data_IF_635106007291
#
_entry.id   IF_635106007291
#
_cell.length_a   1.000
_cell.length_b   1.000
_cell.length_c   1.000
_cell.angle_alpha   90.00
_cell.angle_beta   90.00
_cell.angle_gamma   90.00
#
_symmetry.space_group_name_H-M   'P 1'
#
loop_
_entity.id
_entity.type
_entity.pdbx_description
1 polymer ?
#
# COMPACT_ATOMS: atom_id res chain seq x y z
N UNK A 1 59.72 11.85 15.58
CA UNK A 1 59.55 10.31 15.14
C UNK A 1 59.47 9.47 16.93
N UNK A 2 60.51 9.06 17.51
CA UNK A 2 60.99 8.95 18.49
C UNK A 2 59.75 9.37 19.95
N UNK A 3 59.25 10.81 19.48
CA UNK A 3 58.09 11.08 20.85
C UNK A 3 57.05 10.99 20.55
N UNK A 4 56.47 10.60 19.43
CA UNK A 4 55.57 10.21 19.18
C UNK A 4 55.04 8.96 19.77
N UNK A 5 56.32 7.97 19.04
CA UNK A 5 56.64 6.41 20.02
C UNK A 5 56.67 6.79 21.28
N UNK A 6 57.27 7.31 22.22
CA UNK A 6 57.19 7.61 23.42
C UNK A 6 55.88 8.12 24.25
N UNK A 7 55.02 8.83 23.95
CA UNK A 7 53.48 9.17 23.93
C UNK A 7 52.72 8.63 23.77
N UNK A 8 52.61 7.17 22.80
CA UNK A 8 52.03 5.94 22.38
C UNK A 8 52.29 5.54 23.83
N UNK A 9 53.72 4.81 24.02
CA UNK A 9 54.18 3.66 25.11
C UNK A 9 54.00 4.53 26.53
N UNK A 10 54.05 5.91 26.78
CA UNK A 10 53.26 6.28 28.30
C UNK A 10 51.94 6.11 28.95
N UNK A 11 50.85 5.71 27.15
CA UNK A 11 49.62 5.14 27.30
C UNK A 11 49.38 3.62 27.67
N UNK A 12 50.33 2.97 27.02
CA UNK A 12 50.96 1.48 26.86
C UNK A 12 51.17 0.88 28.24
N UNK A 13 51.60 2.02 28.84
CA UNK A 13 52.47 1.10 29.81
C UNK A 13 52.27 0.22 31.27
N UNK A 14 50.81 1.06 31.70
CA UNK A 14 50.43 0.41 32.62
C UNK A 14 48.63 0.66 33.28
N UNK A 15 48.35 0.42 31.55
CA UNK A 15 46.64 0.03 31.15
C UNK A 15 46.87 -1.62 32.01
N UNK A 16 46.00 -1.57 32.65
CA UNK A 16 45.75 -2.95 33.50
C UNK A 16 44.75 -3.28 32.22
N UNK A 17 44.36 -4.56 31.71
CA UNK A 17 43.38 -5.06 31.22
C UNK A 17 42.29 -4.83 31.27
N UNK A 18 42.00 -4.12 32.34
CA UNK A 18 40.66 -3.37 32.83
C UNK A 18 40.62 -2.31 32.62
N UNK A 19 41.53 -1.56 32.63
CA UNK A 19 41.35 0.01 32.41
C UNK A 19 41.14 -0.10 30.96
N UNK A 20 42.01 -0.97 29.97
CA UNK A 20 41.48 -0.45 28.44
C UNK A 20 40.02 -1.36 28.34
N UNK A 21 39.85 -2.21 29.14
CA UNK A 21 38.38 -2.63 28.59
C UNK A 21 37.62 -1.38 29.01
N UNK A 22 37.37 -0.95 29.85
CA UNK A 22 36.95 0.05 30.43
C UNK A 22 36.35 1.29 29.61
N UNK A 23 37.43 1.85 28.61
CA UNK A 23 37.88 3.25 28.30
C UNK A 23 37.20 2.67 27.08
N UNK A 24 37.06 1.42 26.26
CA UNK A 24 36.66 1.12 25.14
C UNK A 24 35.23 0.82 25.48
N UNK A 25 34.67 0.52 26.80
CA UNK A 25 33.40 0.27 26.81
C UNK A 25 32.86 1.66 27.09
N UNK A 26 33.37 2.44 27.71
CA UNK A 26 32.63 3.96 27.33
C UNK A 26 33.08 4.88 26.02
N UNK A 27 34.33 4.60 25.62
CA UNK A 27 33.87 5.04 24.29
C UNK A 27 32.50 4.29 23.04
N UNK A 28 32.65 3.29 23.49
CA UNK A 28 31.57 2.27 22.65
C UNK A 28 29.67 3.00 22.97
N UNK A 29 29.62 3.22 24.43
CA UNK A 29 28.66 4.03 24.97
C UNK A 29 28.70 5.20 24.41
N UNK A 30 29.33 6.07 24.13
CA UNK A 30 29.36 7.41 23.40
C UNK A 30 29.28 7.56 22.55
N UNK A 31 29.75 6.48 21.36
CA UNK A 31 29.28 6.10 19.59
C UNK A 31 27.91 5.74 19.74
N UNK A 32 27.52 5.25 20.73
CA UNK A 32 25.93 4.39 20.49
C UNK A 32 24.89 5.64 21.25
N UNK A 33 25.48 6.43 21.81
CA UNK A 33 24.42 7.45 22.35
C UNK A 33 24.74 8.47 20.91
N UNK A 34 25.60 8.90 21.12
CA UNK A 34 25.81 9.58 19.30
C UNK A 34 25.16 9.43 18.35
N UNK A 35 25.04 7.75 18.14
CA UNK A 35 24.45 7.33 17.31
C UNK A 35 22.90 7.24 17.14
N UNK A 36 22.24 7.22 18.15
CA UNK A 36 20.98 7.39 18.95
C UNK A 36 20.43 8.58 18.60
N UNK A 37 21.30 9.67 18.72
CA UNK A 37 20.54 11.13 19.11
C UNK A 37 21.11 11.76 17.26
N UNK A 38 22.42 11.41 16.94
CA UNK A 38 22.87 12.48 15.78
C UNK A 38 21.41 12.69 14.74
N UNK A 39 20.56 11.63 13.93
CA UNK A 39 19.39 12.20 13.18
C UNK A 39 18.64 13.45 13.67
N UNK A 40 18.58 13.50 15.03
CA UNK A 40 17.52 13.88 15.48
C UNK A 40 18.00 15.56 15.33
N UNK A 41 18.69 15.98 14.42
CA UNK A 41 19.36 17.34 13.80
C UNK A 41 18.19 17.76 12.66
N UNK A 42 17.86 16.87 11.75
CA UNK A 42 17.21 17.09 10.41
C UNK A 42 16.28 17.77 10.78
N UNK A 43 15.31 18.05 11.36
CA UNK A 43 13.95 18.67 10.94
C UNK A 43 14.06 19.88 11.66
N UNK A 44 14.57 20.01 12.47
CA UNK A 44 15.20 21.24 13.58
C UNK A 44 16.05 22.32 12.10
N UNK A 45 17.02 21.85 11.68
CA UNK A 45 17.69 22.33 11.01
C UNK A 45 16.86 22.49 9.69
N UNK A 46 15.89 22.08 9.40
CA UNK A 46 14.84 22.51 8.22
C UNK A 46 13.81 23.47 8.68
N UNK A 47 13.79 23.71 10.09
CA UNK A 47 12.88 25.09 10.49
C UNK A 47 11.47 24.26 11.15
N UNK A 48 11.83 22.90 10.51
CA UNK A 48 10.36 22.01 10.97
C UNK A 48 9.92 21.59 12.41
N UNK A 49 8.42 22.05 12.85
CA UNK A 49 8.91 22.08 14.15
C UNK A 49 8.19 20.41 14.55
N UNK A 50 8.70 19.49 15.86
CA UNK A 50 8.82 18.22 15.72
C UNK A 50 8.12 18.41 17.27
N UNK A 51 8.41 17.20 18.20
CA UNK A 51 8.14 16.76 19.41
C UNK A 51 9.56 16.23 19.72
N UNK A 52 9.69 16.51 20.88
CA UNK A 52 11.47 15.99 21.37
C UNK A 52 11.25 14.26 21.07
N UNK A 53 11.92 13.48 20.29
CA UNK A 53 11.91 12.22 20.19
C UNK A 53 13.11 11.38 21.14
N UNK A 54 12.69 10.39 21.42
CA UNK A 54 13.28 9.46 22.28
C UNK A 54 14.54 8.69 21.41
N UNK A 55 15.65 8.83 22.43
CA UNK A 55 17.32 7.89 21.98
C UNK A 55 16.48 6.35 21.25
N UNK A 56 17.27 6.36 20.06
CA UNK A 56 16.73 4.98 18.81
C UNK A 56 15.44 5.28 18.29
N UNK A 57 14.10 5.79 18.91
CA UNK A 57 13.29 4.95 18.72
C UNK A 57 12.04 6.01 17.88
N UNK A 58 12.54 7.61 18.31
CA UNK A 58 12.09 8.81 17.93
C UNK A 58 10.75 8.66 18.58
N UNK A 59 9.59 9.50 17.85
CA UNK A 59 8.70 9.38 18.16
C UNK A 59 7.32 8.07 18.30
N UNK A 60 7.99 6.95 17.98
CA UNK A 60 7.32 5.70 17.63
C UNK A 60 5.86 5.80 18.94
N UNK A 61 6.36 5.69 20.13
CA UNK A 61 5.26 5.52 21.03
C UNK A 61 4.14 6.57 21.69
N UNK A 62 4.60 7.77 20.33
CA UNK A 62 2.73 8.93 20.29
C UNK A 62 2.03 7.87 19.75
N UNK A 63 2.66 6.65 18.86
CA UNK A 63 1.75 5.50 18.15
C UNK A 63 0.64 5.05 18.72
N UNK A 64 1.34 4.86 20.11
CA UNK A 64 0.83 3.34 20.82
C UNK A 64 -0.50 2.90 20.23
N UNK A 65 -1.59 4.18 20.22
CA UNK A 65 -3.06 4.11 20.66
C UNK A 65 -3.67 3.84 18.99
N UNK A 66 -2.55 3.90 18.12
CA UNK A 66 -3.09 4.23 16.69
C UNK A 66 -2.41 5.70 16.32
N UNK A 67 -2.76 5.46 15.29
CA UNK A 67 -2.15 7.22 14.26
C UNK A 67 -2.88 8.41 14.19
N UNK A 68 -4.48 8.02 14.16
CA UNK A 68 -4.80 9.36 13.84
C UNK A 68 -5.32 10.80 14.95
N UNK A 69 -5.26 10.09 16.23
CA UNK A 69 -5.41 10.87 17.29
C UNK A 69 -3.93 11.69 17.51
N UNK A 70 -2.84 10.93 17.38
CA UNK A 70 -1.66 11.78 17.39
C UNK A 70 -1.31 12.75 16.27
N UNK A 71 -1.50 12.02 15.27
CA UNK A 71 -1.08 13.31 14.10
C UNK A 71 -2.07 14.03 13.75
N UNK A 72 -3.53 14.04 14.30
CA UNK A 72 -3.98 15.31 14.47
C UNK A 72 -3.86 16.22 15.62
N UNK A 73 -3.74 16.01 16.67
CA UNK A 73 -2.50 16.68 18.10
C UNK A 73 -0.99 17.09 17.68
N UNK A 74 -0.63 16.62 16.52
CA UNK A 74 0.59 17.31 15.92
C UNK A 74 0.40 18.44 15.39
N UNK A 75 -0.92 18.00 14.38
CA UNK A 75 -1.21 19.23 13.41
C UNK A 75 -1.59 20.28 14.57
N UNK A 76 -2.31 20.15 15.19
CA UNK A 76 -3.23 21.52 16.39
C UNK A 76 -1.69 22.28 17.31
N UNK A 77 -1.02 21.45 17.84
CA UNK A 77 0.45 21.81 18.39
C UNK A 77 1.43 22.39 17.81
N UNK A 78 1.96 21.84 16.34
CA UNK A 78 2.71 21.89 15.55
C UNK A 78 2.71 23.00 14.67
N UNK A 79 1.54 23.19 14.41
CA UNK A 79 1.13 23.95 13.05
C UNK A 79 1.05 22.64 11.63
N UNK A 80 0.29 23.30 10.38
CA UNK A 80 0.19 22.08 9.39
C UNK A 80 0.93 21.85 8.39
N UNK A 81 2.53 22.51 9.17
CA UNK A 81 3.20 21.79 8.42
C UNK A 81 4.59 21.61 9.59
N UNK A 82 4.45 20.11 10.24
CA UNK A 82 5.38 19.95 11.46
C UNK A 82 5.97 18.61 11.21
N UNK A 83 6.21 17.70 11.95
CA UNK A 83 7.47 16.69 11.46
C UNK A 83 7.23 15.78 12.94
N UNK A 84 7.63 14.61 12.69
CA UNK A 84 8.12 13.47 13.73
C UNK A 84 8.95 12.61 13.26
N UNK A 85 9.69 11.78 14.10
CA UNK A 85 10.55 10.88 13.69
C UNK A 85 10.43 9.69 14.10
N UNK A 86 10.36 8.56 13.11
CA UNK A 86 10.15 7.69 13.18
C UNK A 86 10.78 5.92 13.16
N UNK A 87 11.85 5.84 14.66
CA UNK A 87 12.68 5.49 14.67
C UNK A 87 13.73 6.41 14.40
N UNK A 88 14.86 6.51 13.30
CA UNK A 88 15.95 7.33 13.02
C UNK A 88 15.37 8.22 11.77
N UNK A 89 14.23 8.23 11.31
CA UNK A 89 13.80 8.39 10.15
C UNK A 89 13.12 9.93 10.28
N UNK A 90 13.30 10.92 9.45
CA UNK A 90 12.56 12.13 9.73
C UNK A 90 11.24 12.00 9.14
N UNK A 91 9.77 12.60 9.76
CA UNK A 91 9.03 12.47 8.67
C UNK A 91 8.09 13.35 8.86
N UNK A 92 7.92 14.55 7.68
CA UNK A 92 7.48 15.47 7.45
C UNK A 92 5.70 15.23 6.98
N UNK A 93 4.76 16.08 8.24
CA UNK A 93 3.73 16.02 8.09
C UNK A 93 3.21 16.93 7.77
N UNK A 94 2.34 16.84 6.41
CA UNK A 94 1.59 17.81 5.23
C UNK A 94 -0.14 17.95 5.66
N UNK A 95 -0.40 18.71 6.23
CA UNK A 95 -1.77 19.24 6.03
C UNK A 95 -2.36 20.28 5.47
N UNK A 96 -1.34 20.91 4.35
CA UNK A 96 -1.80 21.85 4.01
C UNK A 96 -2.31 21.57 2.37
N UNK A 97 -3.36 22.08 2.14
CA UNK A 97 -4.34 21.48 1.13
C UNK A 97 -3.73 22.03 -0.55
N UNK A 98 -2.96 23.15 -0.78
CA UNK A 98 -2.15 23.34 -1.99
C UNK A 98 -0.53 22.89 -1.76
N UNK A 99 -0.22 22.34 -0.37
CA UNK A 99 1.16 21.70 -0.69
C UNK A 99 0.81 19.96 -0.57
N UNK A 100 0.17 19.47 -0.36
CA UNK A 100 -0.41 18.47 -0.55
C UNK A 100 -0.67 18.22 -1.80
N UNK A 101 -1.45 18.95 -2.79
CA UNK A 101 -1.49 19.14 -4.17
C UNK A 101 -0.26 19.22 -5.02
N UNK A 102 0.75 19.81 -4.62
CA UNK A 102 2.10 19.95 -4.92
C UNK A 102 2.63 18.56 -5.10
N UNK A 103 3.16 17.78 -3.77
CA UNK A 103 3.87 17.00 -3.65
C UNK A 103 3.15 15.62 -4.38
N UNK A 104 1.72 15.86 -3.96
CA UNK A 104 1.16 14.28 -4.65
C UNK A 104 0.35 14.71 -6.58
N UNK A 105 0.44 15.64 -6.93
CA UNK A 105 0.16 16.12 -8.24
C UNK A 105 1.34 16.54 -9.41
N UNK A 106 1.57 17.77 -8.70
CA UNK A 106 2.44 18.59 -9.64
C UNK A 106 3.66 18.28 -9.68
N UNK A 107 4.43 17.78 -8.19
CA UNK A 107 6.06 17.67 -8.60
C UNK A 107 6.28 15.66 -8.09
N UNK A 108 4.53 15.28 -8.70
CA UNK A 108 4.87 13.61 -8.35
C UNK A 108 5.87 13.05 -8.96
N UNK A 109 6.95 13.25 -9.88
CA UNK A 109 8.00 13.19 -10.10
C UNK A 109 9.47 12.81 -9.48
N UNK A 110 9.08 13.72 -8.62
CA UNK A 110 10.06 13.88 -7.44
C UNK A 110 9.79 12.93 -5.88
N UNK A 111 8.58 12.66 -5.85
CA UNK A 111 7.70 12.18 -4.61
C UNK A 111 7.61 10.63 -5.34
N UNK A 112 7.87 9.92 -5.98
CA UNK A 112 7.32 8.49 -7.07
C UNK A 112 6.92 7.19 -6.04
N UNK A 113 7.96 7.61 -4.58
CA UNK A 113 7.79 6.18 -3.82
C UNK A 113 7.22 6.20 -2.90
N UNK A 114 6.31 5.17 -2.47
CA UNK A 114 6.15 5.32 -1.18
C UNK A 114 7.58 4.56 0.06
N UNK A 115 6.96 4.72 1.23
CA UNK A 115 8.38 4.22 2.53
C UNK A 115 8.64 2.67 2.38
N UNK A 116 9.78 2.62 2.07
CA UNK A 116 10.28 1.15 1.97
C UNK A 116 10.26 -0.01 2.88
N UNK A 117 9.73 -0.73 2.96
CA UNK A 117 9.61 -2.03 4.35
C UNK A 117 11.28 -2.95 4.08
N UNK A 118 12.28 -2.50 4.43
CA UNK A 118 12.94 -3.40 4.56
C UNK A 118 12.87 -4.55 4.63
N UNK A 119 13.61 -5.46 3.04
CA UNK A 119 13.67 -6.82 3.53
C UNK A 119 12.01 -7.55 3.69
N UNK A 120 10.56 -6.70 2.41
CA UNK A 120 9.96 -7.87 2.83
C UNK A 120 9.54 -8.49 1.93
N UNK A 121 9.23 -9.68 2.38
CA UNK A 121 9.11 -11.31 1.88
C UNK A 121 8.51 -10.97 0.35
N UNK A 122 8.81 -12.13 -0.97
CA UNK A 122 7.86 -12.50 -1.54
C UNK A 122 6.78 -12.88 -1.16
N UNK A 123 5.33 -12.45 -1.55
CA UNK A 123 5.23 -12.48 -2.69
C UNK A 123 5.14 -10.53 -2.33
N UNK A 124 4.97 -9.53 -1.66
CA UNK A 124 4.73 -8.59 -0.77
C UNK A 124 6.35 -7.66 -1.76
N UNK A 125 7.18 -8.06 -1.74
CA UNK A 125 8.31 -6.75 -1.88
C UNK A 125 8.28 -6.83 -3.95
N UNK A 126 7.34 -7.53 -4.58
CA UNK A 126 6.46 -7.53 -6.00
C UNK A 126 5.38 -6.89 -6.41
N UNK A 127 4.67 -6.67 -5.01
CA UNK A 127 3.61 -5.64 -5.05
C UNK A 127 3.47 -4.38 -5.65
N UNK A 128 2.83 -3.65 -6.22
CA UNK A 128 2.12 -2.38 -6.73
C UNK A 128 2.64 -1.32 -5.46
N UNK A 129 2.21 -1.44 -4.02
CA UNK A 129 2.51 -1.11 -2.74
C UNK A 129 4.18 -0.52 -2.72
N UNK A 130 5.19 -1.86 -2.88
CA UNK A 130 6.18 -1.43 -2.70
C UNK A 130 7.47 -1.59 -3.61
N UNK A 131 6.66 -1.91 -5.41
CA UNK A 131 7.18 -1.21 -6.15
C UNK A 131 8.02 -0.19 -6.37
N UNK A 132 8.99 0.52 -7.10
CA UNK A 132 9.64 1.73 -7.13
C UNK A 132 10.07 1.69 -8.50
N UNK A 133 10.00 3.14 -8.82
CA UNK A 133 10.05 3.94 -10.05
C UNK A 133 9.47 3.36 -11.04
N UNK A 134 10.65 3.19 -12.14
CA UNK A 134 10.11 2.61 -13.20
C UNK A 134 9.57 1.65 -13.62
N UNK A 135 9.77 0.88 -12.60
CA UNK A 135 9.08 -0.56 -12.46
C UNK A 135 7.72 -0.73 -11.59
N UNK A 136 7.49 0.25 -10.85
CA UNK A 136 6.14 0.59 -10.34
C UNK A 136 5.33 0.93 -11.40
N UNK A 137 6.63 2.25 -12.27
CA UNK A 137 5.47 2.89 -13.44
C UNK A 137 5.04 1.91 -14.59
N UNK A 138 5.55 0.76 -14.78
CA UNK A 138 5.47 -0.28 -15.74
C UNK A 138 4.02 -1.13 -15.36
N UNK A 139 4.67 -1.48 -13.84
CA UNK A 139 3.20 -3.05 -13.70
C UNK A 139 2.18 -1.42 -12.96
N UNK A 140 1.88 -0.52 -12.98
CA UNK A 140 0.90 0.30 -12.76
C UNK A 140 0.16 0.91 -14.27
N UNK A 141 1.29 0.99 -15.27
CA UNK A 141 0.41 1.37 -16.42
C UNK A 141 -0.38 -0.55 -16.78
N UNK A 142 -0.22 -1.45 -16.41
CA UNK A 142 -0.27 -2.97 -16.64
C UNK A 142 -1.54 -3.09 -16.08
N UNK A 143 -1.92 -2.94 -14.81
CA UNK A 143 -3.09 -3.10 -14.02
C UNK A 143 -3.84 -2.37 -14.61
N UNK A 144 -3.70 -1.03 -14.79
CA UNK A 144 -5.20 0.40 -14.51
C UNK A 144 -6.06 0.06 -15.57
N UNK A 145 -5.75 -0.28 -16.47
CA UNK A 145 -6.88 -0.98 -17.16
C UNK A 145 -7.98 -1.76 -17.16
N UNK A 146 -7.40 -2.87 -15.98
CA UNK A 146 -8.29 -3.89 -15.24
C UNK A 146 -9.38 -3.79 -14.33
N UNK A 147 -9.24 -1.71 -14.61
CA UNK A 147 -10.15 -1.17 -13.81
C UNK A 147 -11.20 -0.46 -14.41
N UNK A 148 -10.87 -0.33 -15.81
CA UNK A 148 -11.97 0.52 -16.15
C UNK A 148 -13.54 0.38 -16.26
N UNK A 149 -14.21 1.20 -16.12
CA UNK A 149 -15.49 0.84 -16.07
C UNK A 149 -16.27 -0.01 -17.25
N UNK A 150 -15.40 -0.63 -18.42
CA UNK A 150 -16.05 -1.80 -18.70
C UNK A 150 -15.78 -3.33 -18.10
N UNK A 151 -14.66 -3.20 -17.98
CA UNK A 151 -14.15 -4.23 -17.21
C UNK A 151 -14.87 -4.32 -15.34
N UNK A 152 -15.16 -2.96 -15.00
CA UNK A 152 -15.88 -3.41 -13.66
C UNK A 152 -17.14 -3.70 -13.98
N UNK A 153 -18.20 -3.58 -15.26
CA UNK A 153 -19.29 -4.05 -15.75
C UNK A 153 -19.90 -5.39 -15.78
N UNK A 154 -17.80 -6.00 -16.20
CA UNK A 154 -17.76 -7.86 -16.82
C UNK A 154 -17.86 -8.22 -14.97
N UNK A 155 -17.70 -7.60 -13.82
CA UNK A 155 -17.13 -8.23 -12.51
C UNK A 155 -19.00 -8.31 -12.14
N UNK A 156 -19.67 -7.12 -11.86
CA UNK A 156 -21.28 -7.61 -11.29
C UNK A 156 -21.92 -8.37 -11.27
N UNK A 157 -21.88 -9.45 -12.06
CA UNK A 157 -22.57 -10.66 -11.86
C UNK A 157 -22.16 -11.52 -10.37
N UNK A 158 -20.59 -11.61 -10.64
CA UNK A 158 -19.87 -12.28 -9.80
C UNK A 158 -20.63 -11.40 -7.82
N UNK A 159 -20.73 -10.82 -8.10
CA UNK A 159 -20.38 -9.37 -6.72
C UNK A 159 -22.20 -9.93 -6.39
N UNK A 160 -22.98 -9.65 -7.43
CA UNK A 160 -24.43 -9.83 -7.40
C UNK A 160 -24.92 -11.50 -6.16
N UNK A 161 -24.11 -12.35 -7.17
CA UNK A 161 -23.79 -14.17 -6.48
C UNK A 161 -23.80 -14.14 -5.02
N UNK A 162 -22.78 -13.07 -4.54
CA UNK A 162 -22.38 -13.19 -3.18
C UNK A 162 -22.78 -12.30 -2.39
N UNK A 163 -24.02 -11.00 -2.90
CA UNK A 163 -24.67 -10.62 -2.64
C UNK A 163 -26.20 -10.89 -1.77
N UNK A 164 -26.66 -12.18 -2.92
CA UNK A 164 -27.17 -12.47 -2.96
C UNK A 164 -27.40 -13.48 -1.69
N UNK A 165 -26.06 -14.54 -1.33
CA UNK A 165 -26.01 -14.71 -0.30
C UNK A 165 -25.67 -13.87 1.08
N UNK A 166 -24.99 -12.99 0.70
CA UNK A 166 -25.40 -12.11 2.01
C UNK A 166 -26.70 -11.91 2.44
N UNK A 167 -27.82 -11.40 1.38
CA UNK A 167 -28.90 -11.17 2.11
C UNK A 167 -29.79 -12.54 2.81
N UNK A 168 -29.58 -13.79 1.56
CA UNK A 168 -29.91 -14.81 2.53
C UNK A 168 -29.40 -15.27 3.94
N UNK A 169 -28.52 -14.87 4.25
CA UNK A 169 -28.14 -15.05 5.84
C UNK A 169 -28.19 -14.04 6.52
N UNK A 170 -28.34 -12.28 6.04
CA UNK A 170 -28.87 -11.39 6.82
C UNK A 170 -30.68 -12.09 7.21
N UNK A 171 -31.31 -12.25 6.38
CA UNK A 171 -32.56 -12.70 6.41
C UNK A 171 -32.81 -13.77 7.82
N UNK A 172 -31.88 -14.78 7.84
CA UNK A 172 -31.73 -15.60 8.72
C UNK A 172 -31.82 -14.98 10.30
N UNK A 173 -30.91 -13.80 10.47
CA UNK A 173 -30.86 -12.82 11.61
C UNK A 173 -31.74 -11.93 11.32
N UNK A 174 -32.56 -11.51 10.64
CA UNK A 174 -33.61 -10.74 10.41
C UNK A 174 -34.80 -11.61 11.33
N UNK A 175 -34.50 -12.85 10.78
CA UNK A 175 -35.98 -13.13 11.23
C UNK A 175 -36.22 -14.47 12.73
N UNK A 176 -34.40 -14.06 13.28
CA UNK A 176 -34.31 -14.33 14.54
C UNK A 176 -34.22 -13.26 15.61
N UNK A 177 -34.18 -11.95 15.18
CA UNK A 177 -34.72 -10.99 15.96
C UNK A 177 -33.91 -10.74 17.42
N UNK A 178 -32.39 -11.51 16.98
CA UNK A 178 -31.35 -11.66 17.66
C UNK A 178 -30.27 -10.15 17.37
N UNK A 179 -29.38 -9.83 18.40
CA UNK A 179 -28.20 -8.67 18.02
C UNK A 179 -27.28 -10.12 17.07
N UNK A 180 -26.34 -9.40 16.71
CA UNK A 180 -25.07 -9.97 15.59
C UNK A 180 -24.83 -9.01 15.40
N UNK A 181 -22.87 -9.95 14.51
CA UNK A 181 -22.05 -8.90 14.12
C UNK A 181 -22.19 -8.50 12.84
N UNK A 182 -22.71 -7.71 12.40
CA UNK A 182 -22.96 -6.92 10.46
C UNK A 182 -21.06 -7.07 10.21
N UNK A 183 -20.02 -6.86 10.51
CA UNK A 183 -19.16 -6.78 10.25
C UNK A 183 -18.55 -7.93 10.01
N UNK A 184 -18.88 -9.46 11.09
CA UNK A 184 -18.25 -10.54 10.39
C UNK A 184 -18.91 -10.74 8.99
N UNK A 185 -20.38 -10.84 9.01
CA UNK A 185 -21.34 -11.03 7.67
C UNK A 185 -20.62 -9.71 6.42
N UNK A 186 -20.53 -8.80 6.73
CA UNK A 186 -19.75 -7.84 5.16
C UNK A 186 -18.00 -8.35 5.36
N UNK A 187 -17.42 -8.94 6.84
CA UNK A 187 -16.22 -9.33 6.10
C UNK A 187 -16.42 -10.63 5.33
N UNK A 188 -16.89 -11.97 5.61
CA UNK A 188 -17.41 -12.95 4.90
C UNK A 188 -18.25 -12.64 3.16
N UNK A 189 -18.84 -11.53 3.05
CA UNK A 189 -18.97 -10.99 2.18
C UNK A 189 -18.25 -10.39 0.91
N UNK A 190 -17.48 -9.46 1.27
CA UNK A 190 -15.91 -8.85 0.41
C UNK A 190 -14.87 -9.91 0.29
N UNK A 191 -14.79 -11.15 1.46
CA UNK A 191 -14.39 -12.08 1.08
C UNK A 191 -14.24 -12.77 -0.09
N UNK A 192 -15.77 -13.38 -0.27
CA UNK A 192 -16.55 -14.71 -1.53
C UNK A 192 -15.87 -13.64 -2.71
N UNK A 193 -16.30 -11.97 -2.47
CA UNK A 193 -16.78 -10.87 -4.04
C UNK A 193 -14.96 -11.04 -4.39
N UNK A 194 -14.30 -10.45 -3.42
CA UNK A 194 -12.61 -10.88 -3.95
C UNK A 194 -12.03 -12.10 -4.20
N UNK A 195 -12.24 -13.12 -3.55
CA UNK A 195 -12.05 -14.24 -4.20
C UNK A 195 -12.44 -15.02 -5.46
N UNK A 196 -13.86 -14.62 -5.67
CA UNK A 196 -14.82 -15.02 -6.97
C UNK A 196 -14.28 -14.05 -7.73
N UNK A 197 -14.02 -12.48 -8.28
CA UNK A 197 -13.78 -11.26 -8.85
C UNK A 197 -12.15 -11.44 -9.26
N UNK A 198 -11.71 -12.11 -8.50
CA UNK A 198 -9.87 -11.65 -8.43
C UNK A 198 -9.59 -12.80 -9.02
N UNK A 199 -9.72 -14.25 -8.52
CA UNK A 199 -9.24 -15.38 -8.70
C UNK A 199 -10.23 -16.64 -9.49
N UNK A 200 -11.38 -16.11 -9.66
CA UNK A 200 -12.31 -17.03 -10.25
C UNK A 200 -12.55 -18.07 -9.28
N UNK A 201 -12.12 -18.00 -7.97
CA UNK A 201 -12.61 -18.93 -7.28
C UNK A 201 -13.81 -19.07 -6.17
N UNK A 202 -14.19 -20.03 -6.33
CA UNK A 202 -15.61 -19.62 -5.47
C UNK A 202 -15.21 -20.49 -4.29
N UNK A 203 -15.50 -19.00 -2.92
CA UNK A 203 -15.41 -19.33 -1.53
C UNK A 203 -16.22 -19.16 -0.84
N UNK A 204 -16.65 -19.65 -0.05
CA UNK A 204 -18.61 -19.60 0.64
C UNK A 204 -18.01 -19.45 1.93
N UNK A 205 -17.41 -18.58 2.17
CA UNK A 205 -16.67 -18.09 3.80
C UNK A 205 -17.94 -17.56 4.75
N UNK A 206 -19.22 -17.05 3.84
CA UNK A 206 -20.24 -16.56 4.77
C UNK A 206 -21.37 -18.12 5.07
N UNK A 207 -21.38 -18.70 4.70
CA UNK A 207 -21.25 -20.35 5.33
C UNK A 207 -20.35 -21.02 5.61
N UNK A 208 -19.33 -21.07 5.62
CA UNK A 208 -18.00 -21.75 6.06
C UNK A 208 -16.82 -20.70 6.68
N UNK A 209 -16.85 -19.67 7.89
CA UNK A 209 -15.93 -18.78 8.38
C UNK A 209 -14.95 -19.41 8.61
N UNK A 210 -14.42 -20.45 9.01
CA UNK A 210 -13.22 -21.27 9.08
C UNK A 210 -12.64 -21.69 7.79
N UNK A 211 -13.36 -21.11 6.54
CA UNK A 211 -12.37 -21.32 5.18
C UNK A 211 -10.89 -21.45 5.24
N UNK A 212 -9.97 -22.18 4.64
CA UNK A 212 -8.62 -21.64 5.43
C UNK A 212 -7.88 -20.36 4.48
N UNK A 213 -8.72 -19.84 3.28
CA UNK A 213 -8.81 -19.03 2.73
C UNK A 213 -9.15 -17.29 3.47
N UNK A 214 -9.92 -17.64 4.42
CA UNK A 214 -10.30 -16.48 5.30
C UNK A 214 -9.53 -16.49 6.45
N UNK A 215 -8.89 -17.44 6.92
CA UNK A 215 -8.09 -17.65 7.98
C UNK A 215 -7.01 -17.15 7.50
N UNK A 216 -6.20 -17.13 6.23
CA UNK A 216 -4.56 -16.54 5.66
C UNK A 216 -4.66 -15.53 5.72
N UNK A 217 -6.12 -15.06 4.82
CA UNK A 217 -6.34 -13.32 4.40
C UNK A 217 -6.44 -12.77 5.61
N UNK A 218 -6.81 -12.91 7.22
CA UNK A 218 -6.87 -12.50 8.46
C UNK A 218 -5.31 -12.06 8.98
N UNK A 219 -4.22 -13.61 8.50
CA UNK A 219 -3.28 -13.35 9.48
C UNK A 219 -2.41 -12.03 9.15
N UNK A 220 -2.59 -12.10 7.29
CA UNK A 220 -1.85 -10.72 7.06
C UNK A 220 -2.21 -9.30 7.69
N UNK A 221 -3.24 -9.24 8.17
CA UNK A 221 -3.42 -7.75 8.72
C UNK A 221 -3.74 -7.74 10.19
N UNK A 222 -2.88 -8.83 10.99
CA UNK A 222 -2.66 -9.21 12.48
C UNK A 222 -0.95 -8.13 12.88
N UNK A 223 -1.08 -7.12 11.35
CA UNK A 223 0.50 -6.37 11.98
C UNK A 223 0.55 -5.54 13.43
N UNK A 224 1.30 -6.34 14.56
CA UNK A 224 1.69 -5.13 15.73
C UNK A 224 3.07 -4.55 15.56
N UNK A 225 2.86 -3.12 15.54
CA UNK A 225 4.11 -2.76 15.03
C UNK A 225 5.19 -2.29 16.61
N UNK A 226 4.67 -2.37 17.79
CA UNK A 226 5.01 -2.54 18.80
C UNK A 226 6.11 -3.63 19.05
N UNK A 227 6.36 -4.80 18.31
CA UNK A 227 6.55 -6.06 18.81
C UNK A 227 8.45 -6.04 19.18
N UNK A 228 9.19 -6.19 19.92
CA UNK A 228 9.97 -5.54 20.62
C UNK A 228 11.07 -5.99 19.75
N UNK A 229 11.19 -7.17 19.01
CA UNK A 229 11.73 -7.64 17.36
C UNK A 229 11.90 -6.06 16.34
N UNK A 230 10.74 -5.67 16.69
CA UNK A 230 10.23 -4.83 15.39
C UNK A 230 11.00 -3.93 15.99
N UNK A 231 10.84 -3.28 16.90
CA UNK A 231 11.91 -1.83 17.81
C UNK A 231 12.95 -1.85 17.73
N UNK A 232 13.95 -3.41 18.08
CA UNK A 232 14.88 -3.37 18.17
C UNK A 232 15.46 -3.38 16.02
N UNK A 233 15.11 -3.59 15.41
CA UNK A 233 14.90 -3.69 13.77
C UNK A 233 14.93 -1.96 13.19
N UNK A 234 14.13 -1.13 13.96
CA UNK A 234 13.82 0.15 13.55
C UNK A 234 14.83 0.84 14.71
N UNK A 235 15.66 0.84 15.72
CA UNK A 235 16.77 1.03 16.68
C UNK A 235 18.13 0.79 15.48
N UNK A 236 18.18 -0.34 14.81
CA UNK A 236 19.15 -0.93 14.46
C UNK A 236 18.93 -1.76 13.02
N UNK A 237 18.76 -0.20 11.92
CA UNK A 237 18.73 -1.01 10.54
C UNK A 237 19.39 -1.84 9.64
N UNK A 238 20.64 -1.57 10.01
CA UNK A 238 21.57 -2.62 9.51
C UNK A 238 21.67 -3.76 9.75
N UNK A 239 21.30 -4.38 10.82
CA UNK A 239 21.20 -5.55 11.45
C UNK A 239 19.88 -6.36 11.67
N UNK A 240 19.08 -5.91 10.72
CA UNK A 240 18.00 -6.02 10.27
C UNK A 240 17.88 -6.98 9.42
N UNK A 241 18.64 -6.62 8.24
CA UNK A 241 19.02 -7.36 6.96
C UNK A 241 19.72 -8.74 7.13
N UNK A 242 20.68 -8.88 7.66
CA UNK A 242 21.35 -10.32 7.67
C UNK A 242 20.62 -11.11 8.79
N UNK A 243 19.65 -10.43 10.49
CA UNK A 243 19.01 -11.08 11.41
C UNK A 243 18.03 -11.61 10.86
N UNK A 244 16.99 -10.68 9.89
CA UNK A 244 15.66 -11.67 9.40
C UNK A 244 15.83 -12.53 8.50
N UNK A 245 17.05 -13.20 8.09
CA UNK A 245 17.20 -14.37 7.32
C UNK A 245 17.36 -15.33 8.10
N UNK A 246 17.65 -14.95 9.75
CA UNK A 246 17.71 -16.01 10.67
C UNK A 246 16.60 -16.29 11.62
N UNK A 247 15.43 -15.61 11.51
CA UNK A 247 14.66 -15.34 12.67
C UNK A 247 13.29 -16.00 11.31
N UNK A 248 13.02 -17.34 11.74
CA UNK A 248 12.09 -17.69 11.11
C UNK A 248 10.54 -17.13 11.05
N UNK A 249 9.91 -16.67 10.31
CA UNK A 249 8.22 -16.24 10.52
C UNK A 249 7.61 -17.12 10.30
N UNK A 250 7.14 -18.04 10.92
CA UNK A 250 6.80 -19.18 10.46
C UNK A 250 5.35 -19.14 10.14
N UNK A 251 4.60 -18.30 10.96
CA UNK A 251 3.01 -17.65 10.72
C UNK A 251 3.25 -16.64 9.01
N UNK A 252 3.49 -16.37 9.10
CA UNK A 252 3.99 -15.55 7.58
C UNK A 252 4.47 -16.18 6.49
N UNK A 253 5.26 -17.33 6.64
CA UNK A 253 5.89 -18.03 5.84
C UNK A 253 4.84 -18.75 5.10
N UNK A 254 3.81 -19.44 6.15
CA UNK A 254 2.78 -20.51 5.98
C UNK A 254 1.38 -19.64 5.06
N UNK A 255 1.16 -18.58 5.72
CA UNK A 255 0.38 -17.53 4.79
C UNK A 255 0.68 -17.10 3.44
N UNK A 256 2.20 -16.88 3.35
CA UNK A 256 2.56 -16.16 2.18
C UNK A 256 2.78 -17.71 1.17
N UNK A 257 3.05 -18.87 1.12
CA UNK A 257 3.09 -20.36 0.77
C UNK A 257 1.76 -20.66 0.01
N UNK A 258 0.65 -20.33 1.65
CA UNK A 258 -0.68 -20.57 1.04
C UNK A 258 -1.18 -19.66 -0.35
N UNK A 259 -1.23 -18.37 -0.44
CA UNK A 259 -1.55 -18.00 -1.59
C UNK A 259 -0.58 -17.81 -2.41
N UNK A 260 0.69 -17.94 -2.49
CA UNK A 260 1.34 -18.15 -3.83
C UNK A 260 0.97 -19.56 -4.22
N UNK A 261 0.99 -20.49 -3.68
CA UNK A 261 0.25 -21.95 -3.95
C UNK A 261 -0.85 -22.06 -4.94
N UNK A 262 -1.99 -21.19 -4.11
CA UNK A 262 -3.18 -20.84 -4.70
C UNK A 262 -3.09 -20.34 -6.21
N UNK A 263 -2.36 -18.80 -6.17
CA UNK A 263 -2.17 -18.30 -7.27
C UNK A 263 -1.69 -19.16 -8.41
N UNK A 264 -0.18 -20.02 -8.27
CA UNK A 264 0.32 -20.91 -9.31
C UNK A 264 -0.62 -21.99 -9.80
N UNK A 265 -1.38 -22.55 -8.44
CA UNK A 265 -2.33 -23.78 -9.66
C UNK A 265 -3.42 -23.31 -10.26
N UNK A 266 -3.93 -21.53 -9.61
CA UNK A 266 -4.77 -20.82 -10.43
C UNK A 266 -4.21 -21.00 -12.01
N UNK A 267 -3.14 -20.16 -12.38
CA UNK A 267 -2.37 -19.29 -13.15
C UNK A 267 -2.19 -21.01 -13.81
N UNK A 268 -1.44 -22.28 -13.43
CA UNK A 268 -1.27 -23.38 -14.30
C UNK A 268 -2.89 -24.10 -15.12
N UNK A 269 -3.64 -24.37 -14.16
CA UNK A 269 -4.85 -24.17 -14.54
C UNK A 269 -5.44 -23.72 -15.86
N UNK A 270 -5.20 -22.43 -16.44
CA UNK A 270 -5.86 -21.68 -16.98
C UNK A 270 -4.74 -21.91 -18.17
N UNK A 271 -3.24 -22.09 -17.93
CA UNK A 271 -2.34 -21.94 -19.05
C UNK A 271 -2.89 -23.72 -19.85
N UNK A 272 -3.78 -24.81 -18.94
CA UNK A 272 -3.97 -26.19 -19.69
C UNK A 272 -5.39 -26.03 -20.11
N UNK A 273 -6.28 -24.93 -20.08
CA UNK A 273 -7.73 -24.51 -20.53
C UNK A 273 -7.75 -23.69 -21.75
N UNK A 274 -8.66 -24.44 -22.58
CA UNK A 274 -8.64 -23.61 -23.96
C UNK A 274 -8.83 -22.02 -24.02
N UNK A 275 -8.47 -20.94 -24.47
CA UNK A 275 -8.92 -19.76 -24.39
C UNK A 275 -10.58 -19.45 -24.29
N UNK A 276 -11.03 -19.52 -24.67
CA UNK A 276 -12.72 -19.56 -24.95
C UNK A 276 -13.16 -19.89 -23.36
N UNK A 277 -12.77 -20.73 -22.48
CA UNK A 277 -13.32 -21.45 -21.30
C UNK A 277 -12.74 -20.75 -20.02
N UNK A 278 -11.86 -19.72 -20.78
CA UNK A 278 -10.92 -18.99 -19.29
C UNK A 278 -12.02 -18.05 -18.94
N UNK A 279 -12.19 -17.82 -17.45
CA UNK A 279 -13.17 -16.64 -17.01
C UNK A 279 -12.45 -15.78 -17.43
N UNK A 280 -13.26 -14.72 -17.60
CA UNK A 280 -12.78 -12.87 -17.81
C UNK A 280 -12.37 -12.60 -16.07
N UNK A 281 -11.52 -12.57 -15.39
CA UNK A 281 -11.54 -12.15 -14.00
C UNK A 281 -9.89 -11.48 -14.17
N UNK A 282 -10.29 -10.64 -12.53
CA UNK A 282 -8.98 -9.71 -12.37
C UNK A 282 -7.38 -10.81 -13.12
N UNK A 283 -7.35 -11.60 -12.37
CA UNK A 283 -6.02 -12.88 -13.23
C UNK A 283 -5.99 -12.58 -14.53
N UNK A 284 -6.92 -12.88 -14.84
CA UNK A 284 -6.85 -13.18 -16.81
C UNK A 284 -6.77 -11.60 -17.46
N UNK A 285 -7.07 -10.60 -16.75
CA UNK A 285 -6.35 -9.39 -17.22
C UNK A 285 -5.09 -8.99 -17.19
N UNK A 286 -4.39 -9.66 -16.03
CA UNK A 286 -3.07 -9.08 -16.19
C UNK A 286 -2.38 -10.74 -16.43
N UNK A 287 -2.49 -11.33 -16.77
CA UNK A 287 -2.23 -12.56 -17.83
C UNK A 287 -1.95 -11.97 -19.13
N UNK A 288 -3.31 -11.79 -19.80
CA UNK A 288 -3.47 -10.56 -20.76
C UNK A 288 -2.23 -9.47 -21.02
N UNK A 289 -2.58 -9.02 -19.98
CA UNK A 289 -1.41 -7.78 -20.39
C UNK A 289 0.18 -8.00 -20.21
N UNK A 290 0.39 -9.32 -19.69
CA UNK A 290 1.86 -9.87 -19.85
C UNK A 290 1.87 -10.50 -21.17
N UNK A 291 0.69 -10.27 -22.06
CA UNK A 291 0.85 -10.94 -23.58
C UNK A 291 1.13 -9.84 -24.26
N UNK A 292 -0.36 -8.58 -24.29
CA UNK A 292 -0.17 -7.57 -25.21
C UNK A 292 0.93 -6.63 -25.25
N UNK A 293 1.08 -5.83 -26.44
CA UNK A 293 2.88 -5.14 -26.13
C UNK A 293 1.56 -3.45 -26.19
N UNK A 294 0.58 -3.36 -25.48
CA UNK A 294 0.24 -2.11 -25.30
C UNK A 294 0.34 -1.21 -23.75
N UNK A 295 1.06 -0.30 -23.92
CA UNK A 295 0.87 0.70 -22.51
C UNK A 295 -0.10 2.05 -22.62
N UNK A 296 -0.67 2.17 -21.95
CA UNK A 296 -1.36 3.27 -21.65
C UNK A 296 -0.27 4.47 -21.11
N UNK A 297 -0.29 5.46 -21.94
CA UNK A 297 0.71 6.62 -21.50
C UNK A 297 0.01 7.18 -20.59
N UNK A 298 0.49 7.24 -19.31
CA UNK A 298 0.55 7.83 -18.00
C UNK A 298 0.54 8.91 -17.93
N UNK A 299 0.90 9.76 -18.83
CA UNK A 299 1.08 11.26 -19.04
C UNK A 299 -0.61 12.05 -18.75
N UNK A 300 -1.78 11.06 -19.42
CA UNK A 300 -2.78 11.79 -19.21
C UNK A 300 -3.54 11.02 -17.86
N UNK A 301 -2.71 10.42 -16.96
CA UNK A 301 -3.31 10.22 -15.41
C UNK A 301 -3.37 11.50 -14.75
N UNK A 302 -2.24 12.65 -15.03
CA UNK A 302 -2.20 13.56 -14.42
C UNK A 302 -2.61 14.57 -14.45
N UNK A 303 -3.63 14.83 -15.40
CA UNK A 303 -4.68 15.53 -15.31
C UNK A 303 -5.92 15.26 -15.45
N UNK A 304 -6.72 15.83 -13.88
CA UNK A 304 -7.64 15.92 -13.60
C UNK A 304 -8.90 16.47 -14.87
N UNK A 305 -9.62 15.98 -15.73
CA UNK A 305 -10.31 16.74 -16.45
C UNK A 305 -10.79 18.09 -16.14
N UNK A 306 -9.87 19.02 -16.82
CA UNK A 306 -10.14 20.43 -17.09
C UNK A 306 -11.27 20.56 -18.26
N UNK A 307 -11.68 19.60 -19.01
CA UNK A 307 -12.97 19.64 -19.54
C UNK A 307 -13.98 19.82 -19.31
N UNK A 308 -14.74 19.61 -18.07
CA UNK A 308 -15.84 19.46 -17.44
C UNK A 308 -16.30 21.08 -17.25
N UNK A 309 -16.02 22.19 -17.36
CA UNK A 309 -16.04 23.57 -16.94
C UNK A 309 -16.10 24.47 -18.20
N UNK A 310 -15.49 24.18 -18.93
CA UNK A 310 -15.98 25.01 -20.36
C UNK A 310 -16.11 24.89 -21.84
N UNK A 311 -17.25 23.87 -21.70
CA UNK A 311 -17.78 23.65 -23.22
C UNK A 311 -19.07 23.74 -23.17
N UNK A 312 -19.57 25.17 -23.10
CA UNK A 312 -20.67 26.40 -23.64
C UNK A 312 -20.07 27.56 -23.65
N UNK A 313 -19.05 27.48 -24.58
CA UNK A 313 -19.08 28.57 -25.46
C UNK A 313 -18.02 28.38 -27.29
N UNK A 314 -18.69 28.00 -28.12
CA UNK A 314 -18.11 28.52 -29.38
C UNK A 314 -17.33 27.63 -30.00
N UNK A 315 -18.35 27.14 -31.05
CA UNK A 315 -18.13 26.23 -32.54
C UNK A 315 -17.93 27.43 -33.59
N UNK A 316 -16.97 27.43 -34.38
CA UNK A 316 -16.26 27.60 -35.51
C UNK A 316 -14.91 28.30 -35.32
N UNK A 317 -14.20 28.20 -35.81
CA UNK A 317 -13.84 28.14 -37.04
C UNK A 317 -12.59 27.27 -37.84
N UNK A 318 -12.81 26.98 -39.16
CA UNK A 318 -11.45 26.06 -40.25
C UNK A 318 -10.14 26.17 -39.81
N UNK A 319 -9.09 25.07 -39.98
CA UNK A 319 -8.21 24.94 -40.76
C UNK A 319 -7.23 25.44 -40.82
N UNK A 320 -6.06 24.89 -41.53
CA UNK A 320 -5.28 24.89 -42.13
C UNK A 320 -3.08 25.71 -41.84
N UNK A 321 -2.55 24.55 -41.64
CA UNK A 321 -1.02 24.84 -42.36
C UNK A 321 0.06 25.77 -41.91
N UNK A 322 1.12 25.60 -41.61
CA UNK A 322 2.17 25.60 -42.36
C UNK A 322 3.81 25.55 -41.54
N UNK A 323 4.76 25.19 -41.58
CA UNK A 323 6.07 25.17 -41.21
C UNK A 323 6.91 26.29 -40.67
N UNK A 324 7.74 25.99 -39.84
CA UNK A 324 9.11 26.69 -39.96
C UNK A 324 9.72 26.23 -38.87
N UNK A 325 10.97 25.58 -39.17
CA UNK A 325 12.47 25.42 -38.85
C UNK A 325 13.36 26.80 -38.43
N UNK A 326 13.36 26.56 -37.16
CA UNK A 326 15.19 27.35 -36.70
C UNK A 326 15.90 26.38 -35.76
N UNK A 327 17.03 25.80 -35.96
CA UNK A 327 18.26 24.99 -35.00
C UNK A 327 18.62 25.69 -34.34
N UNK A 328 19.21 25.25 -33.01
CA UNK A 328 20.63 24.94 -32.90
C UNK A 328 20.80 24.24 -31.16
N UNK A 329 22.27 23.57 -31.62
CA UNK A 329 22.75 22.91 -31.41
C UNK A 329 22.65 22.56 -29.71
N UNK A 330 22.87 20.80 -29.88
CA UNK A 330 23.30 19.88 -28.62
C UNK A 330 24.55 19.86 -27.82
N UNK A 331 24.79 19.31 -26.29
CA UNK A 331 25.58 18.66 -26.72
C UNK A 331 25.35 17.81 -25.29
N UNK A 332 26.03 16.28 -25.94
CA UNK A 332 26.26 15.19 -24.80
C UNK A 332 24.53 14.20 -24.25
N UNK A 333 24.14 13.14 -25.44
CA UNK A 333 23.37 11.91 -25.17
C UNK A 333 24.22 11.50 -23.87
N UNK A 334 23.36 10.72 -23.14
CA UNK A 334 24.17 9.82 -22.15
C UNK A 334 23.29 8.49 -22.31
N UNK A 335 23.93 7.29 -22.55
CA UNK A 335 23.78 5.95 -23.24
C UNK A 335 22.36 5.31 -22.92
N UNK A 336 21.92 5.00 -24.27
CA UNK A 336 20.73 4.06 -24.96
C UNK A 336 20.17 3.08 -23.68
N UNK A 337 18.63 3.90 -23.41
CA UNK A 337 17.85 3.08 -22.45
C UNK A 337 17.63 1.93 -23.34
N UNK A 338 18.25 0.98 -22.58
CA UNK A 338 17.91 -0.69 -22.56
C UNK A 338 16.36 -0.62 -22.99
N UNK A 339 15.66 -1.41 -23.99
CA UNK A 339 14.62 -1.34 -23.93
C UNK A 339 13.36 -1.91 -22.56
N UNK A 340 13.44 -1.15 -22.24
CA UNK A 340 12.26 -2.27 -20.93
C UNK A 340 11.40 -3.62 -21.09
N UNK A 341 11.97 -4.48 -20.29
CA UNK A 341 11.16 -5.54 -20.61
C UNK A 341 9.67 -5.33 -20.21
N UNK A 342 8.64 -5.56 -21.43
CA UNK A 342 7.73 -4.76 -21.86
C UNK A 342 6.24 -6.01 -20.73
N UNK A 343 6.64 -6.74 -20.67
CA UNK A 343 6.41 -8.10 -19.84
C UNK A 343 6.54 -7.95 -18.35
N UNK A 344 5.04 -8.24 -17.20
CA UNK A 344 5.51 -8.98 -15.64
C UNK A 344 5.68 -9.84 -15.58
N UNK A 345 6.63 -10.21 -14.81
CA UNK A 345 7.12 -11.20 -14.37
C UNK A 345 5.93 -11.90 -13.64
N UNK A 346 6.34 -13.31 -13.67
CA UNK A 346 5.50 -14.15 -12.82
C UNK A 346 5.54 -13.86 -11.38
N UNK A 347 6.53 -13.72 -10.58
CA UNK A 347 6.85 -13.20 -9.17
C UNK A 347 5.65 -11.73 -9.23
N UNK A 348 5.47 -10.71 -9.98
CA UNK A 348 4.92 -9.14 -10.28
C UNK A 348 3.52 -10.08 -10.51
N UNK A 349 3.40 -10.66 -11.04
CA UNK A 349 1.70 -11.60 -11.46
C UNK A 349 0.95 -12.06 -10.08
N UNK A 350 2.20 -12.89 -9.43
CA UNK A 350 1.83 -13.32 -8.23
C UNK A 350 1.30 -12.64 -6.97
N UNK A 351 2.75 -11.23 -6.87
CA UNK A 351 2.51 -10.52 -5.91
C UNK A 351 1.42 -9.61 -6.32
N UNK A 352 0.52 -9.20 -7.71
CA UNK A 352 -0.39 -8.60 -7.83
C UNK A 352 -1.50 -9.14 -7.06
N UNK A 353 -1.86 -10.34 -8.23
CA UNK A 353 -2.74 -10.70 -7.53
C UNK A 353 -2.79 -11.22 -5.71
N UNK A 354 -1.63 -11.65 -4.95
CA UNK A 354 -1.88 -11.73 -3.42
C UNK A 354 -2.17 -10.25 -3.22
N UNK A 355 -1.42 -8.87 -3.83
CA UNK A 355 -2.52 -7.63 -2.84
C UNK A 355 -3.16 -7.36 -3.16
N UNK A 356 -4.25 -7.35 -4.57
CA UNK A 356 -5.16 -7.18 -4.81
C UNK A 356 -6.07 -8.41 -4.12
N UNK A 357 -6.11 -9.26 -3.48
CA UNK A 357 -7.02 -10.20 -2.55
C UNK A 357 -7.04 -9.40 -1.26
N UNK A 358 -5.88 -9.55 -0.66
CA UNK A 358 -5.67 -8.95 0.84
C UNK A 358 -6.90 -7.36 0.83
N UNK A 359 -6.25 -6.71 -0.20
CA UNK A 359 -6.71 -5.19 -0.46
C UNK A 359 -8.10 -5.16 -0.48
N UNK A 360 -8.66 -5.91 -1.15
CA UNK A 360 -10.25 -6.03 -0.82
C UNK A 360 -11.21 -6.73 0.05
N UNK A 361 -10.48 -7.30 0.87
CA UNK A 361 -10.98 -7.56 1.45
C UNK A 361 -11.25 -6.88 2.82
N UNK A 362 -10.16 -6.77 3.67
CA UNK A 362 -10.49 -6.00 5.28
C UNK A 362 -10.88 -4.42 5.10
N UNK A 363 -10.26 -3.65 3.60
CA UNK A 363 -10.76 -2.45 3.75
C UNK A 363 -12.08 -1.83 3.07
N UNK A 364 -13.08 -3.44 2.04
CA UNK A 364 -14.08 -2.83 2.15
C UNK A 364 -14.83 -3.16 3.10
N UNK A 365 -14.78 -4.57 3.54
CA UNK A 365 -15.62 -5.06 5.04
C UNK A 365 -15.78 -3.45 6.30
N UNK A 366 -14.66 -3.09 6.79
CA UNK A 366 -14.34 -2.14 7.72
C UNK A 366 -15.52 -0.97 6.68
N UNK A 367 -15.14 -0.38 5.81
CA UNK A 367 -15.96 0.87 5.07
C UNK A 367 -17.20 0.10 5.11
N UNK A 368 -18.02 -1.03 4.87
CA UNK A 368 -19.17 -1.30 4.74
C UNK A 368 -19.84 -1.40 6.08
N UNK A 369 -19.42 -1.71 7.14
CA UNK A 369 -19.61 -1.97 8.52
C UNK A 369 -19.34 -0.23 9.34
N UNK A 370 -18.59 0.35 8.59
CA UNK A 370 -18.74 1.82 9.36
C UNK A 370 -20.18 2.70 8.87
N UNK A 371 -20.70 2.17 7.45
CA UNK A 371 -21.41 3.02 7.13
C UNK A 371 -22.70 2.25 7.25
N UNK A 372 -22.95 0.67 7.71
CA UNK A 372 -23.93 0.46 8.16
C UNK A 372 -24.00 1.13 9.64
N UNK A 373 -23.19 1.02 10.58
CA UNK A 373 -23.43 1.74 11.74
C UNK A 373 -23.46 3.01 11.46
N UNK A 374 -23.05 3.82 10.97
CA UNK A 374 -23.78 5.16 11.17
C UNK A 374 -25.01 5.47 10.39
N UNK A 375 -25.66 4.27 9.86
CA UNK A 375 -26.91 4.86 9.03
C UNK A 375 -27.80 4.33 10.64
N UNK A 376 -27.60 3.40 11.13
CA UNK A 376 -28.20 2.93 12.26
C UNK A 376 -28.35 4.05 13.35
N UNK A 377 -27.22 4.58 13.60
CA UNK A 377 -27.42 5.88 14.15
C UNK A 377 -27.92 7.09 13.58
N UNK A 378 -28.65 7.19 12.57
CA UNK A 378 -28.90 8.47 11.92
C UNK A 378 -29.89 7.71 11.14
N UNK A 379 -30.92 7.32 11.74
CA UNK A 379 -31.62 7.21 10.70
C UNK A 379 -32.69 7.69 9.78
N UNK A 380 -32.41 8.85 9.78
CA UNK A 380 -32.70 10.13 8.89
C UNK A 380 -31.87 9.80 7.29
N UNK A 381 -30.99 9.11 7.47
CA UNK A 381 -30.03 9.55 6.74
C UNK A 381 -30.34 7.74 6.06
N UNK A 382 -30.49 6.52 7.05
CA UNK A 382 -31.16 5.34 6.29
C UNK A 382 -32.04 5.60 5.64
N UNK A 383 -33.59 6.20 5.76
CA UNK A 383 -34.62 6.36 5.20
C UNK A 383 -34.70 7.16 3.87
N UNK A 384 -33.70 8.01 3.86
CA UNK A 384 -33.03 8.72 2.72
C UNK A 384 -32.34 7.89 1.37
N UNK A 385 -31.43 7.37 2.06
CA UNK A 385 -30.53 6.42 1.38
C UNK A 385 -31.93 5.24 0.42
N UNK A 386 -32.99 4.77 1.43
CA UNK A 386 -33.68 3.93 0.90
C UNK A 386 -34.67 4.22 -0.15
N UNK A 387 -35.10 5.46 0.33
CA UNK A 387 -35.92 6.65 -0.70
C UNK A 387 -35.19 6.26 -2.20
N UNK A 388 -33.71 6.46 -2.16
CA UNK A 388 -33.19 6.91 -3.26
C UNK A 388 -33.09 5.73 -4.18
N UNK A 389 -32.90 4.45 -3.41
CA UNK A 389 -32.71 3.21 -4.07
C UNK A 389 -34.33 3.09 -4.70
N UNK A 390 -35.05 2.80 -3.52
CA UNK A 390 -36.45 2.40 -4.26
C UNK A 390 -36.96 3.24 -5.62
N UNK A 391 -36.65 4.91 -5.74
CA UNK A 391 -37.05 5.55 -6.74
C UNK A 391 -36.27 5.62 -7.85
N UNK A 392 -34.87 4.63 -7.72
CA UNK A 392 -34.03 3.96 -8.94
C UNK A 392 -34.49 2.91 -9.48
N UNK A 393 -35.02 2.06 -8.55
CA UNK A 393 -35.68 0.87 -9.56
C UNK A 393 -37.21 0.85 -9.91
N UNK A 394 -38.17 1.49 -8.98
CA UNK A 394 -39.41 2.34 -9.64
C UNK A 394 -39.35 3.07 -11.18
N UNK A 395 -38.55 3.82 -11.11
CA UNK A 395 -37.83 4.14 -12.79
C UNK A 395 -37.47 3.40 -13.38
N UNK A 396 -36.63 2.25 -13.37
CA UNK A 396 -35.69 1.47 -13.83
C UNK A 396 -36.60 0.21 -14.33
N UNK A 397 -37.79 0.19 -13.86
CA UNK A 397 -38.19 -1.57 -14.44
C UNK A 397 -37.99 -2.52 -15.43
N UNK A 398 -37.29 -3.25 -14.90
CA UNK A 398 -36.30 -3.94 -16.11
C UNK A 398 -34.80 -4.85 -15.77
N UNK A 399 -34.26 -3.87 -14.67
CA UNK A 399 -32.50 -4.07 -14.50
C UNK A 399 -32.61 -5.22 -13.58
N UNK A 400 -33.48 -5.44 -12.51
CA UNK A 400 -33.21 -6.35 -12.19
C UNK A 400 -32.92 -8.07 -11.85
#
# INVERSE_FOLDING_TARGET
MEAVVDFLNAFIGEASGFSVTLSLFLVFLGLLYWYSVYPFSVLSRCGIKHPKPVPFLGNIFLFRQGFFSPLSDLIKTHGRICGYYLGRTPVVLVADPDMLRQVMVKDFSSFPNRRTIPFAPKPMSDTLLLLKNDRWKRVRSIVSPSFSGARMKEMVPLINTASDALMNNLNVHAESGEAFDIHRCLGCFTMDVIASVAFATQVDSQNKPDDPFVHHAKMFFSLSFLRPIILFFIAFPFIAAPLARFIPNKKQDQMNQFFINIIQKIIKQREEQPPEQRRRDFLQLILDARTSDEMVSLEHFDTANHADELDHRNQRTQASASDQDSGHPHPQESPVRRPQKKKMTEDEVVGQAFVFLLAGYETSSNTLAFTCYLLALHPECQRRVQEEVDDFFTRHKGLE
#
